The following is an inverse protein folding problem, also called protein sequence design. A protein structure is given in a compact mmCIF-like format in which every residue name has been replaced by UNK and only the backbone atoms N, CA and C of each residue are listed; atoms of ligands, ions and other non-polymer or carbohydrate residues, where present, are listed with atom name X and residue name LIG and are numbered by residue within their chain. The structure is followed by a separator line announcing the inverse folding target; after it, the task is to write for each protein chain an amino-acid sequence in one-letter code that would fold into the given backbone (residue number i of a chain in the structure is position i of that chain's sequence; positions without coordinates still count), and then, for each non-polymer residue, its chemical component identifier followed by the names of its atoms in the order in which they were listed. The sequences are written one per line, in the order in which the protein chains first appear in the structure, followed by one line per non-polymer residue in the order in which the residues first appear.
data_IF_106019864573
#
_entry.id   IF_106019864573
#
_cell.length_a   1.000
_cell.length_b   1.000
_cell.length_c   1.000
_cell.angle_alpha   90.00
_cell.angle_beta   90.00
_cell.angle_gamma   90.00
#
_symmetry.space_group_name_H-M   'P 1'
#
loop_
_entity.id
_entity.type
_entity.pdbx_description
1 polymer ?
#
# COMPACT_ATOMS: atom_id res chain seq x y z
N UNK A 1 27.70 -19.76 -15.71
CA UNK A 1 26.96 -19.92 -16.47
C UNK A 1 25.74 -19.65 -16.17
N UNK A 2 25.87 -18.19 -16.57
CA UNK A 2 24.46 -17.90 -16.19
C UNK A 2 23.05 -17.51 -17.12
N UNK A 3 22.19 -18.18 -16.69
CA UNK A 3 20.92 -18.07 -17.25
C UNK A 3 20.35 -16.53 -17.27
N UNK A 4 20.24 -16.58 -18.64
CA UNK A 4 19.58 -15.02 -19.30
C UNK A 4 18.33 -15.08 -19.52
N UNK A 5 17.02 -14.89 -18.64
CA UNK A 5 15.99 -15.15 -18.59
C UNK A 5 15.52 -14.14 -19.70
N UNK A 6 15.20 -14.54 -20.93
CA UNK A 6 14.54 -13.35 -22.21
C UNK A 6 13.38 -12.79 -21.87
N UNK A 7 13.71 -11.43 -22.68
CA UNK A 7 12.41 -10.50 -22.15
C UNK A 7 11.36 -10.74 -22.98
N UNK A 8 11.26 -11.75 -23.91
CA UNK A 8 10.43 -12.16 -24.66
C UNK A 8 9.23 -12.69 -23.73
N UNK A 9 9.89 -13.68 -22.59
CA UNK A 9 9.16 -14.69 -21.93
C UNK A 9 8.36 -13.90 -21.32
N UNK A 10 8.51 -12.99 -20.43
CA UNK A 10 7.74 -12.09 -19.43
C UNK A 10 6.64 -11.56 -20.10
N UNK A 11 7.27 -10.66 -21.26
CA UNK A 11 5.82 -10.31 -22.07
C UNK A 11 4.95 -11.31 -22.71
N UNK A 12 5.07 -12.67 -22.85
CA UNK A 12 4.92 -13.43 -23.48
C UNK A 12 3.40 -13.83 -21.90
N UNK A 13 3.98 -13.91 -21.03
CA UNK A 13 3.26 -14.08 -19.44
C UNK A 13 2.35 -13.23 -19.52
N UNK A 14 2.56 -11.92 -19.23
CA UNK A 14 1.68 -10.97 -19.09
C UNK A 14 0.67 -10.63 -20.27
N UNK A 15 1.16 -11.23 -21.48
CA UNK A 15 -0.10 -11.58 -22.95
C UNK A 15 -1.05 -12.51 -22.44
N UNK A 16 -0.69 -13.64 -21.92
CA UNK A 16 -1.05 -14.94 -21.36
C UNK A 16 -2.24 -14.47 -20.11
N UNK A 17 -1.82 -13.54 -18.86
CA UNK A 17 -2.59 -12.91 -17.81
C UNK A 17 -3.76 -11.87 -19.04
N UNK A 18 -3.76 -11.66 -19.32
CA UNK A 18 -4.51 -10.79 -20.03
C UNK A 18 -5.57 -11.08 -21.14
N UNK A 19 -5.26 -12.60 -21.70
CA UNK A 19 -6.34 -13.10 -22.56
C UNK A 19 -6.83 -13.86 -21.30
N UNK A 20 -6.63 -14.10 -20.10
CA UNK A 20 -6.96 -15.33 -19.04
C UNK A 20 -8.34 -15.03 -18.33
N UNK A 21 -8.85 -13.03 -19.04
CA UNK A 21 -10.07 -12.72 -18.40
C UNK A 21 -11.32 -12.29 -19.27
N UNK A 22 -11.56 -12.56 -20.11
CA UNK A 22 -13.04 -13.06 -20.85
C UNK A 22 -13.71 -14.40 -20.69
N UNK A 23 -15.16 -13.80 -19.63
CA UNK A 23 -16.35 -14.11 -19.80
C UNK A 23 -17.10 -13.22 -20.86
N UNK A 24 -17.36 -14.30 -21.94
CA UNK A 24 -18.30 -14.17 -22.86
C UNK A 24 -18.29 -14.81 -23.96
N UNK A 25 -19.23 -15.64 -24.26
CA UNK A 25 -19.20 -16.54 -25.42
C UNK A 25 -19.85 -16.58 -26.26
N UNK A 26 -19.69 -15.09 -26.88
CA UNK A 26 -20.52 -14.61 -28.29
C UNK A 26 -19.79 -13.32 -29.05
N UNK A 27 -18.27 -13.46 -28.73
CA UNK A 27 -17.99 -12.29 -29.46
C UNK A 27 -17.38 -13.16 -31.37
N UNK A 28 -17.53 -12.22 -31.97
CA UNK A 28 -17.16 -12.26 -33.74
C UNK A 28 -15.80 -11.61 -33.76
N UNK A 29 -14.44 -11.84 -34.27
CA UNK A 29 -13.44 -10.74 -34.93
C UNK A 29 -14.30 -9.76 -35.64
N UNK A 30 -14.18 -7.73 -35.35
CA UNK A 30 -13.90 -6.99 -35.92
C UNK A 30 -13.22 -7.09 -36.84
N UNK A 31 -13.66 -6.52 -38.05
CA UNK A 31 -13.14 -6.25 -39.08
C UNK A 31 -11.92 -5.33 -39.11
N UNK A 32 -11.04 -5.51 -39.78
CA UNK A 32 -9.71 -5.02 -38.98
C UNK A 32 -9.07 -2.84 -38.79
N UNK A 33 -10.69 -2.16 -38.58
CA UNK A 33 -10.37 -0.78 -38.72
C UNK A 33 -10.64 -0.22 -36.77
N UNK A 34 -11.03 -1.39 -35.78
CA UNK A 34 -11.50 -0.78 -35.00
C UNK A 34 -10.63 -1.42 -33.43
N UNK A 35 -9.39 -1.10 -33.76
CA UNK A 35 -8.75 -1.04 -32.49
C UNK A 35 -8.21 0.61 -31.33
N UNK A 36 -8.58 0.79 -30.23
CA UNK A 36 -9.02 2.10 -30.19
C UNK A 36 -6.94 2.99 -30.23
N UNK A 37 -6.77 3.70 -30.91
CA UNK A 37 -5.29 4.26 -30.79
C UNK A 37 -4.56 4.75 -31.73
N UNK A 38 -5.04 4.11 -33.32
CA UNK A 38 -4.32 4.66 -34.42
C UNK A 38 -5.27 5.09 -35.09
N UNK A 39 -4.60 6.70 -35.75
CA UNK A 39 -5.38 7.00 -36.85
C UNK A 39 -4.87 7.53 -37.66
N UNK A 40 -4.34 7.52 -38.89
CA UNK A 40 -3.62 7.83 -40.14
C UNK A 40 -4.12 8.73 -40.87
N UNK A 41 -4.25 10.05 -40.91
CA UNK A 41 -4.33 10.97 -41.59
C UNK A 41 -3.18 10.90 -42.77
N UNK A 42 -3.37 10.60 -44.09
CA UNK A 42 -3.04 10.70 -45.55
C UNK A 42 -3.03 11.96 -45.90
N UNK A 43 -2.41 13.03 -45.98
CA UNK A 43 -2.62 13.88 -46.56
C UNK A 43 -1.47 14.65 -47.52
N UNK A 44 -2.27 14.84 -49.15
CA UNK A 44 -1.66 14.66 -50.25
C UNK A 44 -1.05 16.14 -49.99
N UNK A 45 0.21 15.85 -50.24
CA UNK A 45 0.54 17.33 -51.13
C UNK A 45 1.20 17.82 -52.49
N UNK A 46 0.78 19.15 -52.74
CA UNK A 46 0.59 19.08 -54.39
C UNK A 46 1.68 18.79 -54.74
N UNK A 47 2.53 17.95 -54.81
CA UNK A 47 4.11 17.42 -55.50
C UNK A 47 3.94 15.49 -55.45
N UNK A 48 2.53 15.42 -55.01
CA UNK A 48 2.00 13.89 -55.51
C UNK A 48 2.93 12.87 -54.05
N UNK A 49 3.80 13.33 -53.52
CA UNK A 49 4.03 12.58 -52.32
C UNK A 49 3.57 11.74 -51.44
N UNK A 50 3.03 10.48 -50.70
CA UNK A 50 2.36 10.37 -49.69
C UNK A 50 2.97 10.35 -48.29
N UNK A 51 2.70 11.28 -47.25
CA UNK A 51 4.21 10.84 -46.25
C UNK A 51 2.82 10.84 -45.16
N UNK A 52 3.01 9.38 -44.16
CA UNK A 52 2.39 8.99 -43.12
C UNK A 52 3.51 9.87 -41.90
N UNK A 53 2.27 11.03 -41.00
CA UNK A 53 2.74 11.28 -40.00
C UNK A 53 1.83 10.63 -38.91
N UNK A 54 2.50 9.87 -37.83
CA UNK A 54 1.57 9.52 -36.84
C UNK A 54 1.28 10.57 -36.10
N UNK A 55 0.34 11.42 -36.06
CA UNK A 55 0.19 11.82 -34.75
C UNK A 55 -0.32 11.28 -33.48
N UNK A 56 0.50 11.68 -32.55
CA UNK A 56 0.69 11.05 -31.06
C UNK A 56 -1.22 11.22 -30.40
N UNK A 57 -2.11 10.18 -30.86
CA UNK A 57 -3.00 10.04 -30.17
C UNK A 57 -2.75 10.19 -28.67
N UNK A 58 -3.33 10.94 -28.17
CA UNK A 58 -3.71 11.16 -26.78
C UNK A 58 -3.60 9.75 -26.00
N UNK A 59 -2.35 10.06 -25.23
CA UNK A 59 -2.18 9.03 -24.01
C UNK A 59 -2.81 9.26 -22.87
N UNK A 60 -4.17 7.93 -22.61
CA UNK A 60 -4.70 8.15 -21.95
C UNK A 60 -3.79 8.41 -20.57
N UNK A 61 -3.48 9.05 -19.77
CA UNK A 61 -2.76 10.13 -18.76
C UNK A 61 -2.57 8.52 -17.63
N UNK A 62 -1.27 8.12 -17.57
CA UNK A 62 -0.33 7.08 -17.39
C UNK A 62 -1.13 6.75 -15.98
N UNK A 63 -1.84 5.63 -15.61
CA UNK A 63 -2.46 5.50 -14.32
C UNK A 63 -1.63 5.17 -13.39
N UNK A 64 -1.18 6.14 -12.29
CA UNK A 64 -0.43 6.05 -11.73
C UNK A 64 -0.81 4.75 -10.65
N UNK A 65 0.21 3.54 -11.04
CA UNK A 65 -0.50 2.31 -10.05
C UNK A 65 0.18 2.47 -8.71
N UNK A 66 -0.75 1.84 -7.80
CA UNK A 66 -0.54 1.18 -6.26
C UNK A 66 -0.49 -0.02 -6.40
N UNK A 67 0.61 -0.48 -5.74
CA UNK A 67 0.87 -1.43 -5.44
C UNK A 67 0.82 -1.70 -3.69
N UNK A 68 -0.24 -2.65 -3.55
CA UNK A 68 -0.57 -3.34 -2.39
C UNK A 68 -0.07 -4.37 -1.79
N UNK A 69 0.47 -4.44 -0.82
CA UNK A 69 1.71 -5.96 -0.70
C UNK A 69 0.31 -6.17 1.19
N UNK A 70 0.11 -7.44 0.99
CA UNK A 70 -0.91 -7.52 1.84
C UNK A 70 -2.48 -6.95 1.42
N UNK A 71 -2.87 -6.95 0.87
CA UNK A 71 -4.31 -5.64 0.29
C UNK A 71 -5.51 -6.80 0.71
N UNK A 72 -5.11 -8.22 0.84
CA UNK A 72 -6.60 -8.93 1.48
C UNK A 72 -6.39 -8.74 3.10
N UNK A 73 -5.49 -8.12 3.67
CA UNK A 73 -5.69 -8.21 5.06
C UNK A 73 -6.86 -6.98 5.28
N UNK A 74 -6.98 -6.83 7.01
CA UNK A 74 -7.73 -5.86 7.06
C UNK A 74 -7.17 -4.21 6.54
N UNK A 75 -6.05 -3.61 6.97
CA UNK A 75 -5.88 -2.71 6.81
C UNK A 75 -5.28 -2.30 5.10
N UNK A 76 -5.03 -3.24 4.82
CA UNK A 76 -4.74 -3.60 3.35
C UNK A 76 -5.96 -3.22 2.07
N UNK A 77 -6.87 -3.89 2.79
CA UNK A 77 -8.38 -3.71 1.93
C UNK A 77 -8.81 -2.02 1.44
N UNK A 78 -8.52 -1.74 2.97
CA UNK A 78 -9.13 -0.40 3.06
C UNK A 78 -8.23 0.69 2.35
N UNK A 79 -6.78 0.57 2.59
CA UNK A 79 -5.98 1.27 1.44
C UNK A 79 -6.28 0.99 0.20
N UNK A 80 -6.68 -0.25 -0.62
CA UNK A 80 -7.00 -0.11 -2.05
C UNK A 80 -7.94 0.40 -2.31
N UNK A 81 -9.17 0.31 -1.23
CA UNK A 81 -10.61 0.95 -1.90
C UNK A 81 -10.04 2.60 -1.49
N UNK A 82 -9.53 2.69 -0.35
CA UNK A 82 -9.41 4.72 -0.37
C UNK A 82 -8.11 4.71 -1.50
N UNK A 83 -7.38 4.36 -2.61
CA UNK A 83 -6.87 4.66 -3.33
C UNK A 83 -7.75 4.64 -4.73
N UNK A 84 -8.54 3.33 -4.72
CA UNK A 84 -9.54 3.56 -6.04
C UNK A 84 -10.47 4.29 -5.52
N UNK A 85 -10.64 4.69 -4.85
CA UNK A 85 -12.01 6.28 -4.32
C UNK A 85 -11.17 7.33 -5.11
N UNK A 86 -9.94 7.33 -4.99
CA UNK A 86 -9.28 8.36 -5.20
C UNK A 86 -7.96 8.13 -7.08
N UNK A 87 -8.85 7.45 -7.66
CA UNK A 87 -8.99 7.28 -9.28
C UNK A 87 -7.50 6.84 -9.30
N UNK A 88 -6.94 6.02 -8.79
CA UNK A 88 -5.60 5.42 -9.19
C UNK A 88 -6.10 3.75 -8.97
N UNK A 89 -5.06 3.46 -10.49
CA UNK A 89 -4.94 2.16 -10.26
C UNK A 89 -4.46 1.38 -9.41
N UNK A 90 -4.89 0.23 -8.86
CA UNK A 90 -4.41 -0.83 -7.53
C UNK A 90 -4.17 -1.94 -8.20
N UNK A 91 -3.35 -2.40 -7.35
CA UNK A 91 -2.69 -4.01 -7.50
C UNK A 91 -2.25 -4.56 -6.15
N UNK A 92 -3.29 -5.30 -5.58
CA UNK A 92 -3.04 -6.10 -4.40
C UNK A 92 -2.25 -7.26 -4.23
N UNK A 93 -1.40 -7.63 -3.52
CA UNK A 93 -0.52 -8.60 -3.80
C UNK A 93 -0.82 -9.67 -2.42
N UNK A 94 -1.64 -10.91 -2.67
CA UNK A 94 -1.78 -11.57 -1.56
C UNK A 94 -1.49 -13.28 -1.99
N UNK A 95 -1.68 -13.60 -0.87
CA UNK A 95 -1.01 -15.67 -0.86
C UNK A 95 -1.92 -15.91 -1.69
N UNK A 96 -3.24 -15.60 -1.69
CA UNK A 96 -4.22 -16.23 -2.55
C UNK A 96 -4.86 -15.67 -3.81
N UNK A 97 -4.58 -14.41 -4.07
CA UNK A 97 -4.40 -13.90 -5.50
C UNK A 97 -5.73 -13.11 -5.69
N UNK A 98 -6.58 -13.44 -4.35
CA UNK A 98 -7.85 -12.68 -4.70
C UNK A 98 -7.85 -11.73 -3.38
N UNK A 99 -9.19 -10.88 -3.11
CA UNK A 99 -9.76 -10.53 -1.97
C UNK A 99 -10.34 -11.57 -1.32
N UNK A 100 -9.94 -11.12 0.47
CA UNK A 100 -10.68 -12.48 1.40
C UNK A 100 -11.65 -13.41 0.50
N UNK A 101 -12.35 -14.44 0.77
CA UNK A 101 -13.41 -14.44 0.73
C UNK A 101 -14.53 -14.39 1.78
N UNK A 102 -14.55 -13.13 2.80
CA UNK A 102 -15.15 -12.60 3.74
C UNK A 102 -15.39 -11.14 3.31
N UNK A 103 -14.54 -10.45 2.17
CA UNK A 103 -14.66 -9.18 1.62
C UNK A 103 -15.42 -9.66 0.26
N UNK A 104 -15.95 -10.21 -0.10
CA UNK A 104 -16.90 -10.06 -1.44
C UNK A 104 -18.03 -8.51 -1.58
N UNK A 105 -16.76 -7.54 -1.50
CA UNK A 105 -16.78 -6.12 -1.25
C UNK A 105 -16.85 -5.52 -2.74
N UNK A 106 -18.24 -5.41 -2.92
CA UNK A 106 -18.19 -4.26 -4.84
C UNK A 106 -17.53 -3.13 -4.84
N UNK A 107 -17.21 -2.67 -3.11
CA UNK A 107 -15.80 -1.67 -3.91
C UNK A 107 -14.58 -1.91 -3.66
N UNK A 108 -14.27 -3.08 -3.76
CA UNK A 108 -12.88 -3.32 -4.43
C UNK A 108 -12.91 -3.89 -6.25
N UNK A 109 -14.40 -3.64 -6.61
CA UNK A 109 -14.15 -4.36 -7.71
C UNK A 109 -13.09 -3.34 -8.92
N UNK A 110 -12.67 -4.11 -9.92
CA UNK A 110 -11.51 -3.76 -10.41
C UNK A 110 -9.99 -3.07 -9.88
N UNK A 111 -9.88 -3.79 -8.66
CA UNK A 111 -9.06 -3.99 -8.29
C UNK A 111 -8.06 -4.90 -8.44
N UNK A 112 -7.33 -5.05 -9.17
CA UNK A 112 -6.25 -5.95 -9.96
C UNK A 112 -5.54 -6.88 -8.72
N UNK A 113 -5.11 -7.72 -8.94
CA UNK A 113 -5.51 -8.91 -7.66
C UNK A 113 -3.69 -10.29 -8.22
N UNK A 114 -2.85 -9.89 -7.31
CA UNK A 114 -1.60 -10.84 -7.98
C UNK A 114 -1.37 -11.96 -6.77
N UNK A 115 -1.19 -13.04 -7.05
CA UNK A 115 -0.93 -14.30 -5.90
C UNK A 115 0.41 -13.96 -6.16
N UNK A 116 0.89 -14.29 -4.60
CA UNK A 116 2.09 -14.43 -4.29
C UNK A 116 2.39 -14.21 -2.96
N UNK A 117 3.91 -14.92 -2.47
CA UNK A 117 3.95 -14.91 -1.01
C UNK A 117 5.00 -13.67 -1.04
N UNK A 118 4.91 -13.16 -0.23
CA UNK A 118 5.94 -11.80 0.34
C UNK A 118 7.19 -12.25 0.79
N UNK A 119 7.24 -13.48 1.25
CA UNK A 119 8.70 -14.18 1.51
C UNK A 119 8.84 -14.42 0.44
N UNK A 120 8.42 -14.69 -0.48
CA UNK A 120 9.21 -15.00 -1.87
C UNK A 120 9.39 -14.29 -3.21
N UNK A 121 10.07 -13.15 -3.10
CA UNK A 121 10.01 -12.31 -4.40
C UNK A 121 10.02 -12.66 -5.50
N UNK A 122 10.37 -13.46 -5.67
CA UNK A 122 10.21 -13.66 -7.41
C UNK A 122 8.87 -14.23 -7.89
N UNK A 123 7.84 -14.43 -6.94
CA UNK A 123 6.31 -14.57 -7.15
C UNK A 123 5.37 -13.45 -7.65
N UNK A 124 6.44 -12.05 -7.38
CA UNK A 124 5.56 -11.21 -7.39
C UNK A 124 6.11 -9.57 -7.56
N UNK A 125 7.73 -9.92 -7.73
CA UNK A 125 8.56 -8.81 -8.09
C UNK A 125 8.18 -8.08 -9.08
N UNK A 126 7.84 -9.13 -10.30
CA UNK A 126 7.69 -8.30 -11.35
C UNK A 126 6.52 -7.03 -11.68
N UNK A 127 5.30 -7.59 -11.16
CA UNK A 127 4.64 -6.25 -10.54
C UNK A 127 4.91 -5.18 -9.72
N UNK A 128 5.81 -4.87 -9.79
CA UNK A 128 6.41 -3.69 -9.64
C UNK A 128 6.60 -2.80 -10.60
N UNK A 129 6.97 -3.46 -11.52
CA UNK A 129 7.48 -2.51 -12.67
C UNK A 129 6.67 -1.51 -12.98
N UNK A 130 6.79 -0.13 -13.21
CA UNK A 130 6.12 1.25 -13.88
C UNK A 130 5.20 1.36 -12.11
N UNK A 131 5.44 0.70 -11.00
CA UNK A 131 4.63 0.95 -10.01
C UNK A 131 5.05 2.43 -9.40
N UNK A 132 3.87 3.32 -9.64
CA UNK A 132 3.97 4.92 -8.87
C UNK A 132 4.29 5.00 -7.18
N UNK A 133 4.49 4.01 -6.61
CA UNK A 133 4.09 3.59 -5.20
C UNK A 133 3.55 2.31 -4.48
N UNK A 134 4.90 1.86 -3.35
CA UNK A 134 4.67 0.53 -2.68
C UNK A 134 4.23 0.83 -1.36
N UNK A 135 3.15 0.04 -1.21
CA UNK A 135 2.49 -0.15 0.38
C UNK A 135 2.77 -1.49 1.16
N UNK A 136 3.33 -1.63 1.85
CA UNK A 136 3.58 -2.97 2.88
C UNK A 136 2.72 -2.83 3.76
N UNK A 137 1.64 -3.77 4.06
CA UNK A 137 0.90 -3.50 5.29
C UNK A 137 0.75 -5.10 5.78
N UNK A 138 2.01 -6.25 5.85
CA UNK A 138 2.03 -7.28 6.14
C UNK A 138 1.90 -7.06 7.98
N UNK A 139 1.39 -8.74 8.05
CA UNK A 139 2.14 -8.44 9.79
C UNK A 139 1.23 -9.89 9.99
N UNK A 140 1.13 -10.34 11.12
CA UNK A 140 1.02 -11.50 11.88
C UNK A 140 1.26 -12.01 13.17
N UNK A 141 0.67 -12.24 14.08
CA UNK A 141 0.70 -12.84 15.29
C UNK A 141 1.38 -14.34 15.64
N UNK A 142 2.11 -14.70 16.48
CA UNK A 142 2.47 -16.06 16.67
C UNK A 142 3.45 -15.87 17.55
N UNK A 143 4.46 -17.23 17.30
CA UNK A 143 5.34 -17.37 18.12
C UNK A 143 6.77 -15.84 18.47
N UNK A 144 7.34 -15.50 19.27
CA UNK A 144 8.07 -14.82 18.77
C UNK A 144 9.01 -14.90 17.40
N UNK A 145 9.70 -15.68 17.05
CA UNK A 145 10.43 -16.31 15.49
C UNK A 145 9.27 -15.81 14.62
N UNK A 146 8.02 -16.24 14.19
CA UNK A 146 7.01 -16.42 13.55
C UNK A 146 6.60 -15.04 13.50
N UNK A 147 6.43 -14.16 14.50
CA UNK A 147 6.34 -12.75 14.58
C UNK A 147 7.75 -11.90 13.52
N UNK A 148 8.72 -12.26 13.93
CA UNK A 148 9.84 -11.35 13.54
C UNK A 148 10.23 -11.75 12.06
N UNK A 149 9.58 -12.75 11.76
CA UNK A 149 9.63 -13.44 10.40
C UNK A 149 8.72 -12.53 9.13
N UNK A 150 7.44 -12.54 9.76
CA UNK A 150 5.94 -12.37 9.37
C UNK A 150 6.22 -10.19 8.85
N UNK A 151 6.89 -9.79 10.48
CA UNK A 151 6.12 -8.28 10.16
C UNK A 151 7.68 -7.64 9.77
N UNK A 152 8.65 -8.66 10.26
CA UNK A 152 10.54 -7.86 9.64
C UNK A 152 10.74 -8.72 8.35
N UNK A 153 11.53 -9.76 8.38
CA UNK A 153 12.06 -10.25 7.07
C UNK A 153 11.11 -10.19 6.10
N UNK A 154 9.95 -10.39 6.02
CA UNK A 154 8.92 -10.28 4.94
C UNK A 154 8.53 -8.84 4.42
N UNK A 155 8.58 -8.05 5.60
CA UNK A 155 8.60 -6.41 5.15
C UNK A 155 10.26 -5.61 4.28
N UNK A 156 10.71 -6.37 4.99
CA UNK A 156 12.47 -6.43 4.55
C UNK A 156 12.42 -6.68 2.80
N UNK A 157 11.95 -8.02 2.84
CA UNK A 157 12.05 -8.53 1.28
C UNK A 157 11.41 -7.46 0.06
N UNK A 158 9.97 -6.90 1.03
CA UNK A 158 9.52 -6.02 0.25
C UNK A 158 9.70 -4.41 -0.11
N UNK A 159 10.44 -4.10 0.98
CA UNK A 159 11.33 -2.74 0.64
C UNK A 159 12.63 -2.99 -0.03
N UNK A 160 13.71 -4.29 -0.18
CA UNK A 160 14.45 -5.00 -1.03
C UNK A 160 13.83 -4.74 -2.11
N UNK A 161 12.97 -5.46 -2.78
CA UNK A 161 12.64 -5.42 -4.35
C UNK A 161 12.04 -4.70 -4.59
N UNK A 162 11.01 -3.34 -4.03
CA UNK A 162 10.44 -2.24 -4.77
C UNK A 162 12.33 -0.80 -4.82
N UNK A 163 12.48 -1.66 -4.08
CA UNK A 163 13.55 -0.23 -4.32
C UNK A 163 14.62 -1.25 -5.41
N UNK A 164 15.18 -2.19 -6.11
CA UNK A 164 15.57 -3.12 -6.80
C UNK A 164 14.93 -2.76 -7.69
N UNK A 165 13.12 -2.50 -7.86
CA UNK A 165 12.55 -2.27 -9.03
C UNK A 165 12.36 -0.59 -9.67
N UNK A 166 13.02 -0.34 -9.24
CA UNK A 166 13.19 1.63 -8.90
C UNK A 166 11.74 2.15 -8.44
N UNK A 167 11.03 2.00 -7.74
CA UNK A 167 9.71 2.24 -7.58
C UNK A 167 10.21 3.61 -6.73
N UNK A 168 9.58 4.86 -7.08
CA UNK A 168 9.80 6.13 -6.56
C UNK A 168 9.72 6.23 -5.13
N UNK A 169 8.62 5.47 -3.88
CA UNK A 169 8.07 5.71 -3.30
C UNK A 169 7.64 4.42 -2.47
N UNK A 170 7.65 4.61 -1.04
CA UNK A 170 7.59 3.10 -0.42
C UNK A 170 6.93 3.83 0.89
N UNK A 171 5.88 2.72 1.46
CA UNK A 171 5.11 3.43 2.58
C UNK A 171 4.99 1.85 3.32
N UNK A 172 5.28 1.84 4.79
CA UNK A 172 5.71 0.66 5.73
C UNK A 172 4.60 1.18 6.79
N UNK A 173 3.37 0.58 6.88
CA UNK A 173 2.47 0.33 8.20
C UNK A 173 3.16 -0.51 9.02
N UNK A 174 4.22 0.64 9.73
CA UNK A 174 4.24 -0.22 11.16
C UNK A 174 3.21 -0.19 12.57
N UNK A 175 4.21 0.12 13.84
CA UNK A 175 3.19 0.15 14.81
C UNK A 175 3.99 1.08 15.69
N UNK A 176 3.37 1.71 16.82
CA UNK A 176 3.58 2.24 17.39
C UNK A 176 5.01 1.90 18.37
N UNK A 177 5.73 2.39 18.80
CA UNK A 177 7.04 1.96 19.34
C UNK A 177 6.62 2.40 21.06
N UNK A 178 6.26 1.90 22.08
CA UNK A 178 6.46 1.83 23.14
C UNK A 178 7.79 1.80 23.75
N UNK A 179 8.09 2.28 25.06
CA UNK A 179 9.41 2.05 26.17
C UNK A 179 8.94 1.23 26.33
N UNK A 180 8.21 0.43 26.81
CA UNK A 180 8.37 -1.12 27.33
C UNK A 180 7.01 -2.08 26.27
N UNK A 181 8.22 -3.08 25.88
CA UNK A 181 7.57 -3.61 24.85
C UNK A 181 7.16 -5.28 25.58
N UNK A 182 6.08 -5.63 25.38
CA UNK A 182 5.82 -7.03 25.96
C UNK A 182 6.60 -8.16 25.57
N UNK A 183 7.15 -8.74 26.45
CA UNK A 183 8.29 -10.08 26.02
C UNK A 183 7.27 -11.17 25.15
N UNK A 184 5.84 -11.34 25.50
CA UNK A 184 5.58 -12.17 24.19
C UNK A 184 5.36 -11.09 22.89
N UNK A 185 5.30 -9.86 22.53
CA UNK A 185 5.54 -9.23 21.35
C UNK A 185 6.55 -9.04 21.08
N UNK A 186 7.37 -9.63 21.31
CA UNK A 186 9.09 -9.04 21.31
C UNK A 186 9.59 -9.07 19.89
N UNK A 187 8.95 -10.32 19.13
CA UNK A 187 9.58 -10.45 17.54
C UNK A 187 8.94 -9.73 16.99
N UNK A 188 7.34 -9.30 17.26
CA UNK A 188 6.74 -8.41 16.05
C UNK A 188 6.88 -6.88 16.71
N UNK A 189 7.54 -6.45 17.27
CA UNK A 189 8.11 -4.96 17.43
C UNK A 189 9.88 -4.93 17.28
N UNK A 190 10.79 -6.37 17.05
CA UNK A 190 11.79 -6.13 16.19
C UNK A 190 12.14 -6.56 15.16
N UNK A 191 10.47 -7.29 14.63
CA UNK A 191 10.53 -7.43 12.98
C UNK A 191 10.21 -6.06 12.68
N UNK A 192 9.30 -4.99 13.35
CA UNK A 192 8.60 -4.02 12.57
C UNK A 192 9.95 -2.88 12.45
N UNK A 193 11.03 -2.75 13.87
CA UNK A 193 11.85 -2.18 13.51
C UNK A 193 12.93 -2.36 12.63
N UNK A 194 12.83 -3.41 12.39
CA UNK A 194 14.40 -3.97 11.48
C UNK A 194 13.51 -3.43 10.12
N UNK A 195 12.37 -3.62 9.73
CA UNK A 195 11.53 -3.40 8.17
C UNK A 195 11.64 -1.44 8.34
N UNK A 196 11.36 -0.82 9.50
CA UNK A 196 11.49 0.36 9.14
C UNK A 196 12.82 0.64 9.09
N UNK A 197 14.03 0.89 9.56
CA UNK A 197 15.21 0.64 9.55
C UNK A 197 15.66 0.52 7.94
N UNK A 198 15.49 -0.74 7.10
CA UNK A 198 15.66 -0.83 5.99
C UNK A 198 14.79 -0.05 5.18
N UNK A 199 13.55 0.25 5.38
CA UNK A 199 12.94 1.25 4.45
C UNK A 199 13.62 2.73 4.59
N UNK A 200 14.06 3.14 5.45
CA UNK A 200 14.24 4.11 5.88
C UNK A 200 15.86 4.36 4.78
N UNK A 201 16.97 3.35 5.21
CA UNK A 201 17.96 3.15 4.59
C UNK A 201 18.37 2.99 2.91
N UNK A 202 16.91 2.72 2.30
CA UNK A 202 16.66 2.68 0.99
C UNK A 202 16.48 3.77 0.26
N UNK A 203 15.24 3.87 1.25
CA UNK A 203 14.56 5.03 0.25
C UNK A 203 14.76 6.53 1.28
N UNK A 204 15.46 6.87 2.11
CA UNK A 204 15.37 7.76 2.79
C UNK A 204 14.28 9.09 2.73
N UNK A 205 14.26 10.21 2.21
CA UNK A 205 12.90 10.89 2.44
C UNK A 205 11.58 10.65 1.48
N UNK A 206 11.48 9.26 0.76
CA UNK A 206 10.98 8.48 -0.03
C UNK A 206 9.93 7.17 0.42
N UNK A 207 10.73 7.52 1.69
CA UNK A 207 10.06 6.41 2.61
C UNK A 207 8.87 7.14 3.06
N UNK A 208 7.71 6.64 3.77
CA UNK A 208 6.78 7.05 4.94
C UNK A 208 6.41 5.75 5.39
N UNK A 209 6.89 6.14 6.90
CA UNK A 209 6.18 5.28 7.66
C UNK A 209 5.41 5.43 9.05
N UNK A 210 4.46 4.51 8.86
CA UNK A 210 3.44 5.01 9.64
C UNK A 210 3.24 4.14 10.97
N UNK A 211 2.86 5.02 11.83
CA UNK A 211 3.50 4.04 13.35
C UNK A 211 1.68 3.90 14.34
N UNK A 212 0.57 3.69 13.31
CA UNK A 212 -0.31 3.63 14.06
C UNK A 212 -0.31 3.18 15.39
N UNK A 213 -1.11 2.95 16.76
CA UNK A 213 -1.66 2.52 17.77
C UNK A 213 -2.98 1.58 17.13
N UNK A 214 -3.31 1.38 18.08
CA UNK A 214 -4.28 0.12 17.93
C UNK A 214 -5.41 0.74 16.73
N UNK A 215 -5.32 -0.17 15.44
CA UNK A 215 -6.22 0.37 14.63
C UNK A 215 -7.82 -0.46 14.42
N UNK A 216 -8.78 0.22 14.54
CA UNK A 216 -10.12 0.38 14.30
C UNK A 216 -10.75 0.40 12.90
N UNK A 217 -11.54 0.17 13.16
CA UNK A 217 -12.66 0.71 11.91
C UNK A 217 -14.03 -0.15 11.36
N UNK A 218 -14.66 -0.10 10.00
CA UNK A 218 -15.77 -1.18 9.86
C UNK A 218 -15.12 -2.35 9.33
N UNK A 219 -15.82 -3.67 9.33
CA UNK A 219 -15.16 -5.02 8.29
C UNK A 219 -16.58 -5.39 7.79
N UNK A 220 -16.51 -4.46 6.61
CA UNK A 220 -18.19 -5.16 6.03
C UNK A 220 -17.43 -6.90 5.83
N UNK A 221 -18.40 -7.47 6.58
CA UNK A 221 -18.19 -9.50 6.84
C UNK A 221 -19.61 -9.44 5.85
N UNK A 222 -19.35 -9.65 4.79
CA UNK A 222 -20.82 -10.28 4.02
C UNK A 222 -21.10 -11.83 4.52
N UNK A 223 -21.71 -12.09 5.77
CA UNK A 223 -22.55 -13.32 6.04
C UNK A 223 -23.38 -13.69 5.20
N UNK A 224 -23.66 -14.54 4.60
CA UNK A 224 -24.41 -14.92 4.05
C UNK A 224 -26.14 -15.26 4.42
N UNK A 225 -27.26 -13.97 3.86
CA UNK A 225 -28.25 -13.71 4.19
C UNK A 225 -28.80 -12.36 5.46
N UNK A 226 -27.53 -12.48 5.90
CA UNK A 226 -27.68 -11.12 6.80
C UNK A 226 -26.59 -9.62 6.49
N UNK A 227 -27.39 -8.66 5.56
CA UNK A 227 -26.56 -7.65 5.40
C UNK A 227 -26.22 -6.62 6.91
N UNK A 228 -25.88 -7.06 7.63
CA UNK A 228 -25.09 -6.60 8.92
C UNK A 228 -23.57 -6.41 8.67
N UNK A 229 -23.27 -5.00 8.82
CA UNK A 229 -22.01 -4.73 9.15
C UNK A 229 -21.57 -4.44 10.47
N UNK A 230 -20.64 -5.73 10.76
CA UNK A 230 -20.56 -6.43 11.91
C UNK A 230 -19.36 -4.81 12.28
N UNK A 231 -19.14 -4.11 13.03
CA UNK A 231 -18.43 -3.49 14.12
C UNK A 231 -17.58 -4.41 14.61
N UNK A 232 -16.62 -5.12 14.36
CA UNK A 232 -15.79 -5.86 15.16
C UNK A 232 -15.65 -5.15 16.32
N UNK A 233 -15.82 -5.26 17.63
CA UNK A 233 -15.31 -4.67 18.50
C UNK A 233 -14.53 -5.72 19.14
N UNK A 234 -13.10 -5.88 19.05
CA UNK A 234 -12.10 -6.49 20.33
C UNK A 234 -12.51 -5.27 21.86
N UNK A 235 -13.46 -5.03 21.54
CA UNK A 235 -13.69 -4.15 23.39
C UNK A 235 -14.14 -5.50 24.00
N UNK A 236 -14.67 -6.44 23.95
CA UNK A 236 -14.70 -7.42 24.72
C UNK A 236 -14.46 -7.61 25.84
N UNK A 237 -13.21 -7.50 25.78
CA UNK A 237 -12.08 -7.25 26.94
C UNK A 237 -11.75 -6.42 27.58
N UNK A 238 -12.28 -4.75 27.18
CA UNK A 238 -11.76 -3.66 27.76
C UNK A 238 -12.60 -2.78 28.19
N UNK A 239 -13.81 -3.12 28.55
CA UNK A 239 -14.91 -1.96 28.55
C UNK A 239 -15.64 -1.39 30.17
N UNK A 240 -14.25 -2.01 31.31
CA UNK A 240 -14.51 -1.03 32.85
C UNK A 240 -13.23 0.11 31.94
N UNK A 241 -12.53 0.20 31.00
CA UNK A 241 -11.43 1.34 30.98
C UNK A 241 -11.89 2.46 30.66
N UNK A 242 -12.96 1.98 29.73
CA UNK A 242 -12.83 4.00 28.77
C UNK A 242 -13.78 5.02 28.84
N UNK A 243 -14.25 4.26 30.61
CA UNK A 243 -14.85 5.70 31.19
C UNK A 243 -14.07 6.77 31.72
N UNK A 244 -12.41 6.42 32.05
CA UNK A 244 -11.72 6.75 32.96
C UNK A 244 -10.78 8.22 32.06
N UNK A 245 -10.80 8.18 30.38
CA UNK A 245 -10.13 8.57 29.42
C UNK A 245 -10.43 10.05 29.23
N UNK A 246 -11.47 10.49 29.63
CA UNK A 246 -11.68 11.88 29.56
C UNK A 246 -11.34 13.32 30.55
N UNK A 247 -10.23 12.40 31.61
CA UNK A 247 -10.05 13.73 32.77
C UNK A 247 -8.92 14.07 31.97
N UNK A 248 -8.16 14.79 33.01
CA UNK A 248 -7.25 15.53 32.43
C UNK A 248 -5.73 14.80 33.22
N UNK A 249 -6.35 14.17 34.48
CA UNK A 249 -5.15 12.76 34.44
C UNK A 249 -5.00 11.97 34.06
N UNK A 250 -5.42 11.53 33.06
CA UNK A 250 -5.43 10.65 31.76
C UNK A 250 -4.21 11.43 30.82
N UNK A 251 -4.33 12.47 30.31
CA UNK A 251 -3.17 13.13 29.78
C UNK A 251 -1.72 13.48 30.47
N UNK A 252 -2.16 13.65 31.77
CA UNK A 252 -0.54 13.81 32.87
C UNK A 252 0.34 12.00 32.81
N UNK A 253 -0.74 10.97 32.79
CA UNK A 253 -0.60 9.94 33.42
C UNK A 253 -0.16 9.36 31.67
N UNK A 254 -0.14 9.76 30.94
CA UNK A 254 -0.06 9.56 29.13
C UNK A 254 1.92 10.27 29.13
N UNK A 255 1.91 10.83 29.84
CA UNK A 255 3.26 11.96 29.85
C UNK A 255 4.22 10.61 30.82
N UNK A 256 4.20 10.04 31.71
CA UNK A 256 4.59 9.36 32.77
C UNK A 256 5.44 8.46 31.85
N UNK A 257 5.20 7.98 31.02
CA UNK A 257 5.83 6.63 30.08
C UNK A 257 5.81 5.59 31.47
N UNK A 258 6.11 4.29 30.33
CA UNK A 258 5.87 3.02 31.19
C UNK A 258 5.15 2.07 30.61
N UNK A 259 4.46 1.34 31.53
CA UNK A 259 3.21 -0.17 31.01
C UNK A 259 1.87 0.38 30.81
N UNK A 260 1.57 2.06 30.96
CA UNK A 260 0.54 2.55 30.81
C UNK A 260 0.17 3.19 29.51
N UNK A 261 1.16 3.04 28.90
CA UNK A 261 1.24 3.92 27.96
C UNK A 261 0.84 3.51 26.61
N UNK A 262 0.64 1.93 26.13
CA UNK A 262 -0.35 0.81 25.74
C UNK A 262 -2.10 1.30 26.36
N UNK A 263 -2.15 1.44 27.17
CA UNK A 263 -3.45 1.43 27.73
C UNK A 263 -4.26 2.87 27.05
N UNK A 264 -2.93 3.61 26.99
CA UNK A 264 -3.43 5.75 26.80
C UNK A 264 -3.37 5.96 25.29
N UNK A 265 -2.91 5.59 24.46
CA UNK A 265 -2.50 5.64 22.70
C UNK A 265 -3.95 5.70 22.55
N UNK A 266 -4.23 6.57 21.76
CA UNK A 266 -5.73 6.73 21.27
C UNK A 266 -5.61 5.84 19.91
N UNK A 267 -6.60 5.07 19.83
CA UNK A 267 -6.87 4.31 18.50
C UNK A 267 -7.08 4.82 17.35
N UNK A 268 -6.11 4.22 16.26
CA UNK A 268 -6.14 4.94 15.31
C UNK A 268 -7.35 4.60 14.03
N UNK A 269 -8.02 5.43 13.24
CA UNK A 269 -9.01 4.91 12.62
C UNK A 269 -8.17 4.53 11.12
N UNK A 270 -8.44 2.89 10.84
CA UNK A 270 -8.61 2.80 9.65
C UNK A 270 -8.47 3.43 8.25
N UNK A 271 -9.61 4.40 8.21
CA UNK A 271 -9.85 5.31 7.15
C UNK A 271 -8.62 6.48 7.00
N UNK A 272 -8.57 7.07 8.27
CA UNK A 272 -6.99 7.72 8.17
C UNK A 272 -5.52 7.10 7.88
N UNK A 273 -5.72 6.46 8.56
CA UNK A 273 -4.37 5.75 8.30
C UNK A 273 -4.35 5.38 6.68
N UNK A 274 -5.20 5.16 6.38
CA UNK A 274 -5.76 4.39 4.67
C UNK A 274 -5.23 5.71 3.92
N UNK A 275 -5.91 6.80 3.98
CA UNK A 275 -6.00 7.74 3.70
C UNK A 275 -4.63 8.24 3.28
N UNK A 276 -3.59 8.86 4.85
CA UNK A 276 -1.84 8.69 5.31
C UNK A 276 -0.88 8.04 4.15
N UNK A 277 -1.87 6.58 4.19
CA UNK A 277 -0.84 5.72 3.22
C UNK A 277 -0.76 5.83 1.31
N UNK A 278 -2.04 6.26 1.43
CA UNK A 278 -1.90 6.58 -0.38
C UNK A 278 -1.28 7.89 -0.50
N UNK A 279 -1.86 8.94 0.37
CA UNK A 279 -0.55 10.44 0.13
C UNK A 279 1.01 10.52 -0.09
N UNK A 280 1.31 9.52 1.27
CA UNK A 280 2.90 9.22 0.95
C UNK A 280 3.08 8.26 -0.42
N UNK A 281 2.25 7.45 -0.81
CA UNK A 281 2.80 6.64 -1.18
C UNK A 281 2.53 7.62 -3.07
N UNK A 282 1.90 8.23 -2.97
CA UNK A 282 1.76 9.31 -3.98
C UNK A 282 2.26 10.35 -3.82
N UNK A 283 3.17 10.47 -3.13
CA UNK A 283 4.81 11.41 -2.65
C UNK A 283 4.04 12.79 -2.47
N UNK A 284 2.63 13.09 -2.19
CA UNK A 284 1.88 14.10 -1.79
C UNK A 284 2.00 14.54 -0.21
N UNK A 285 2.49 14.11 0.67
CA UNK A 285 2.88 14.69 2.18
C UNK A 285 4.29 15.02 1.66
N UNK A 286 5.36 14.50 0.97
CA UNK A 286 6.89 14.73 0.80
C UNK A 286 7.39 15.81 0.27
N UNK A 287 5.78 16.76 -0.89
CA UNK A 287 5.74 17.51 -1.54
C UNK A 287 5.66 19.05 -0.59
N UNK A 288 5.13 18.55 0.97
CA UNK A 288 4.40 19.79 1.97
C UNK A 288 5.50 19.60 2.42
N UNK A 289 6.42 18.72 2.81
CA UNK A 289 7.32 18.97 4.02
C UNK A 289 8.13 19.48 3.16
N UNK A 290 8.69 19.46 1.49
CA UNK A 290 9.79 20.50 1.58
C UNK A 290 9.44 22.10 1.75
N UNK A 291 8.20 22.33 2.50
CA UNK A 291 7.67 24.10 2.58
C UNK A 291 8.19 24.08 4.15
N UNK A 292 8.82 23.01 5.04
CA UNK A 292 8.65 23.14 6.21
C UNK A 292 10.39 23.46 6.64
N UNK A 293 11.13 22.78 5.30
CA UNK A 293 12.94 22.83 6.10
C UNK A 293 13.85 23.60 5.44
N UNK A 294 13.00 25.22 6.53
CA UNK A 294 14.60 26.07 6.06
C UNK A 294 15.70 25.96 7.10
N UNK A 295 16.53 24.62 6.91
CA UNK A 295 18.08 25.10 7.43
C UNK A 295 18.80 23.67 6.66
N UNK A 296 19.96 24.48 6.60
CA UNK A 296 20.83 23.66 5.58
C UNK A 296 21.19 22.37 6.26
N UNK A 297 21.12 21.50 5.75
CA UNK A 297 21.59 19.55 5.92
C UNK A 297 22.81 19.32 5.21
N UNK A 298 23.64 18.66 5.70
CA UNK A 298 25.54 18.51 5.26
C UNK A 298 25.00 17.70 4.19
N UNK A 299 25.44 17.90 2.83
CA UNK A 299 25.54 17.10 1.86
C UNK A 299 25.36 15.64 1.66
N UNK A 300 25.72 14.97 2.36
CA UNK A 300 26.03 13.31 2.41
C UNK A 300 25.14 12.32 3.54
N UNK A 301 23.88 13.32 3.59
CA UNK A 301 22.94 11.97 4.33
C UNK A 301 21.28 12.20 3.18
N UNK A 302 21.28 11.33 2.54
CA UNK A 302 20.16 11.61 2.45
C UNK A 302 18.95 11.95 3.39
N UNK A 303 18.19 12.69 3.04
CA UNK A 303 17.43 13.44 4.29
C UNK A 303 16.34 11.77 4.61
N UNK A 304 16.07 11.73 5.73
CA UNK A 304 15.16 11.05 6.55
C UNK A 304 14.10 10.55 6.04
N UNK A 305 13.23 9.83 6.47
CA UNK A 305 11.85 9.02 5.62
C UNK A 305 11.05 9.51 7.12
N UNK A 306 9.85 10.11 6.53
CA UNK A 306 8.71 10.35 6.99
C UNK A 306 8.30 9.25 8.09
N UNK A 307 7.78 10.21 9.35
CA UNK A 307 7.26 9.44 10.43
C UNK A 307 6.07 9.69 10.89
N UNK A 308 4.90 9.20 10.80
CA UNK A 308 3.93 9.89 11.39
C UNK A 308 3.54 8.70 12.43
N UNK A 309 3.70 9.14 13.34
CA UNK A 309 2.74 8.40 14.98
C UNK A 309 0.91 8.63 14.60
N UNK A 310 0.45 7.66 15.93
CA UNK A 310 -0.55 7.57 15.62
C UNK A 310 -1.69 9.12 15.54
N UNK A 311 -0.94 10.17 16.24
CA UNK A 311 -2.02 11.61 16.23
C UNK A 311 -1.39 12.12 14.69
N UNK A 312 0.00 11.90 14.61
CA UNK A 312 0.34 12.69 13.15
C UNK A 312 -0.91 12.11 12.30
N UNK A 313 -1.10 10.68 11.93
CA UNK A 313 -2.28 10.36 10.57
C UNK A 313 -3.45 10.82 11.50
N UNK A 314 -4.23 10.73 12.55
CA UNK A 314 -5.22 11.90 12.59
C UNK A 314 -5.76 13.18 12.40
N UNK A 315 -4.20 13.61 12.69
CA UNK A 315 -3.87 14.76 12.16
C UNK A 315 -3.91 15.24 10.52
N UNK A 316 -2.92 14.97 10.11
CA UNK A 316 -3.35 14.33 8.22
C UNK A 316 -3.86 14.48 7.68
N UNK A 317 -4.98 13.43 8.16
CA UNK A 317 -5.89 12.59 7.80
C UNK A 317 -7.08 14.10 7.43
N UNK A 318 -7.12 14.95 8.60
CA UNK A 318 -8.07 15.88 9.05
C UNK A 318 -7.88 17.02 8.07
N UNK A 319 -6.34 17.56 7.76
CA UNK A 319 -5.79 18.39 6.73
C UNK A 319 -5.70 18.33 5.44
N UNK A 320 -5.93 17.62 4.86
CA UNK A 320 -6.18 17.07 3.71
C UNK A 320 -7.58 16.63 3.45
N UNK A 321 -8.73 16.64 3.95
CA UNK A 321 -10.16 16.18 4.14
C UNK A 321 -10.80 16.62 2.41
#
# INVERSE_FOLDING_TARGET
MQLLVNARGVQQAYARWCRAQTLCSSWRAPRENSLPGRQWLCTQTSSGEAQAQEQSGNESPERKTLVVVGGAGYVGSHIARYAKRCGLSVLCISRSGASSAQLKDASLDGVAWLRGDALEPESWKYALSGASGVVSCVGGFGSNEQMRRICGDTNVSVARAAHEAGVPRFVFVSARMYAFQPAFMRGYFEGKKMAEQVAGELFGKDATILRPAFVYGARQISIPKVNVSLNVPLQLIGKPLHAFNQTQAARAVSKLGGPFELAFSPPTSVDDLSKCAVLGATGYLQAQGQAFTTDAQPPHRAAPPLILESDDIAHCAKTHA
#
